data_IF_016958759799
#
_entry.id   IF_016958759799
#
_cell.length_a   1.000
_cell.length_b   1.000
_cell.length_c   1.000
_cell.angle_alpha   90.00
_cell.angle_beta   90.00
_cell.angle_gamma   90.00
#
_symmetry.space_group_name_H-M   'P 1'
#
loop_
_entity.id
_entity.type
_entity.pdbx_description
1 polymer ?
#
# COMPACT_ATOMS: atom_id res chain seq x y z
N UNK A 1 -63.65 -41.21 -29.21
CA UNK A 1 -62.37 -40.46 -29.34
C UNK A 1 -61.85 -39.92 -28.38
N UNK A 2 -61.02 -39.82 -27.36
CA UNK A 2 -61.14 -38.86 -26.37
C UNK A 2 -59.26 -38.38 -26.35
N UNK A 3 -59.54 -37.05 -26.07
CA UNK A 3 -58.67 -35.88 -26.47
C UNK A 3 -57.76 -36.24 -25.00
N UNK A 4 -56.60 -36.57 -24.16
CA UNK A 4 -56.05 -36.15 -23.49
C UNK A 4 -55.44 -35.16 -22.96
N UNK A 5 -55.66 -34.44 -22.48
CA UNK A 5 -54.94 -32.97 -22.09
C UNK A 5 -53.71 -33.31 -21.53
N UNK A 6 -52.40 -33.07 -21.93
CA UNK A 6 -51.26 -33.18 -20.95
C UNK A 6 -51.27 -32.13 -20.43
N UNK A 7 -51.33 -31.34 -18.95
CA UNK A 7 -51.10 -30.09 -18.07
C UNK A 7 -49.42 -30.17 -18.33
N UNK A 8 -49.15 -29.63 -18.88
CA UNK A 8 -47.41 -29.19 -18.65
C UNK A 8 -47.65 -28.13 -17.08
N UNK A 9 -46.78 -28.47 -16.20
CA UNK A 9 -46.67 -27.86 -14.96
C UNK A 9 -45.08 -27.13 -15.18
N UNK A 10 -45.08 -25.99 -15.61
CA UNK A 10 -44.09 -25.11 -15.51
C UNK A 10 -44.02 -24.72 -14.15
N UNK A 11 -42.49 -25.67 -13.96
CA UNK A 11 -41.95 -24.90 -12.65
C UNK A 11 -40.96 -23.90 -12.93
N UNK A 12 -41.51 -22.64 -12.50
CA UNK A 12 -40.95 -21.39 -12.35
C UNK A 12 -40.01 -21.54 -11.56
N UNK A 13 -38.59 -21.81 -11.82
CA UNK A 13 -37.62 -21.53 -10.75
C UNK A 13 -37.55 -20.07 -10.84
N UNK A 14 -37.83 -19.16 -10.03
CA UNK A 14 -37.72 -17.92 -9.38
C UNK A 14 -35.86 -18.32 -9.06
N UNK A 15 -34.95 -18.46 -9.72
CA UNK A 15 -33.55 -17.97 -9.75
C UNK A 15 -33.09 -16.38 -9.52
N UNK A 16 -33.97 -16.76 -7.69
CA UNK A 16 -33.20 -15.71 -7.20
C UNK A 16 -31.99 -15.43 -7.08
N UNK A 17 -31.55 -14.07 -7.92
CA UNK A 17 -30.27 -13.49 -8.22
C UNK A 17 -29.69 -13.16 -6.82
N UNK A 18 -29.29 -13.91 -5.99
CA UNK A 18 -28.41 -13.74 -4.74
C UNK A 18 -27.71 -12.86 -5.46
N UNK A 19 -27.73 -11.67 -4.72
CA UNK A 19 -26.67 -10.26 -5.05
C UNK A 19 -25.45 -10.91 -4.52
N UNK A 20 -24.82 -11.96 -5.29
CA UNK A 20 -23.10 -12.26 -4.36
C UNK A 20 -22.20 -10.51 -4.20
N UNK A 21 -22.92 -9.70 -3.22
CA UNK A 21 -21.79 -8.99 -2.93
C UNK A 21 -20.30 -9.58 -2.83
N UNK A 22 -19.62 -9.71 -3.79
CA UNK A 22 -18.00 -9.66 -3.85
C UNK A 22 -17.48 -9.86 -2.25
N UNK A 23 -17.02 -10.27 -1.64
CA UNK A 23 -16.86 -10.26 -0.06
C UNK A 23 -14.92 -9.06 -0.42
N UNK A 24 -15.17 -8.19 0.33
CA UNK A 24 -14.26 -6.91 0.77
C UNK A 24 -12.83 -7.96 0.81
N UNK A 25 -11.70 -7.51 0.64
CA UNK A 25 -10.75 -8.23 0.82
C UNK A 25 -10.63 -8.43 2.15
N UNK A 26 -10.67 -7.01 2.90
CA UNK A 26 -10.89 -7.16 4.52
C UNK A 26 -11.11 -8.27 4.84
N UNK A 27 -12.05 -9.08 4.35
CA UNK A 27 -13.01 -10.17 5.07
C UNK A 27 -12.44 -11.74 4.59
N UNK A 28 -11.33 -11.44 3.47
CA UNK A 28 -10.72 -12.47 2.96
C UNK A 28 -10.33 -13.38 4.20
N UNK A 29 -10.37 -14.73 4.36
CA UNK A 29 -9.94 -15.60 5.47
C UNK A 29 -8.66 -16.20 5.38
N UNK A 30 -7.48 -15.90 5.99
CA UNK A 30 -6.62 -16.21 6.38
C UNK A 30 -6.55 -17.78 7.03
N UNK A 31 -6.04 -18.83 6.63
CA UNK A 31 -5.76 -20.33 7.61
C UNK A 31 -5.13 -20.08 8.32
N UNK A 32 -4.27 -19.73 8.18
CA UNK A 32 -2.93 -19.47 9.32
C UNK A 32 -2.31 -18.54 9.07
N UNK A 33 -2.19 -17.40 9.74
CA UNK A 33 -1.26 -16.11 10.02
C UNK A 33 -0.29 -16.58 10.97
N UNK A 34 0.98 -16.54 11.07
CA UNK A 34 1.93 -17.03 12.08
C UNK A 34 3.23 -16.51 11.74
N UNK A 35 3.53 -15.36 12.81
CA UNK A 35 4.71 -14.96 12.62
C UNK A 35 5.62 -14.70 13.83
N UNK A 36 6.77 -15.25 13.70
CA UNK A 36 7.42 -15.03 15.50
C UNK A 36 8.80 -14.13 15.38
N UNK A 37 8.76 -13.09 16.67
CA UNK A 37 10.03 -12.05 16.49
C UNK A 37 10.00 -11.24 15.34
N UNK A 38 9.44 -11.27 14.61
CA UNK A 38 9.47 -10.58 13.02
C UNK A 38 8.99 -8.69 13.09
N UNK A 39 9.76 -8.32 12.58
CA UNK A 39 9.51 -6.76 12.51
C UNK A 39 7.72 -6.78 12.27
N UNK A 40 7.31 -5.44 11.79
CA UNK A 40 6.14 -5.42 11.31
C UNK A 40 6.09 -5.01 9.78
N UNK A 41 7.28 -4.51 9.04
CA UNK A 41 7.65 -5.07 7.19
C UNK A 41 7.28 -6.64 7.47
N UNK A 42 8.05 -7.64 7.96
CA UNK A 42 8.28 -8.90 7.85
C UNK A 42 7.24 -9.50 7.58
N UNK A 43 6.29 -9.16 9.25
CA UNK A 43 4.77 -9.66 9.48
C UNK A 43 4.06 -9.17 7.66
N UNK A 44 3.89 -7.90 7.52
CA UNK A 44 3.11 -7.09 6.40
C UNK A 44 3.62 -8.39 4.73
N UNK A 45 5.17 -8.30 5.08
CA UNK A 45 5.61 -9.26 3.69
C UNK A 45 4.94 -10.71 3.46
N UNK A 46 4.29 -11.43 4.46
CA UNK A 46 3.66 -12.66 4.98
C UNK A 46 1.91 -12.14 4.26
N UNK A 47 1.59 -11.25 4.71
CA UNK A 47 0.39 -10.60 4.50
C UNK A 47 0.26 -10.11 2.84
N UNK A 48 1.28 -10.06 2.15
CA UNK A 48 1.41 -9.82 0.65
C UNK A 48 1.77 -10.68 -0.06
N UNK A 49 2.36 -11.98 0.00
CA UNK A 49 2.89 -12.63 -0.89
C UNK A 49 2.02 -13.60 -0.95
N UNK A 50 1.84 -13.86 0.65
CA UNK A 50 1.60 -15.36 0.98
C UNK A 50 -0.23 -15.31 0.45
N UNK A 51 -1.04 -13.69 1.06
CA UNK A 51 -2.20 -13.81 0.33
C UNK A 51 -2.68 -12.24 -0.68
N UNK A 52 -1.84 -12.14 -1.09
CA UNK A 52 -1.76 -10.98 -2.36
C UNK A 52 -2.60 -10.05 -1.80
N UNK A 53 -2.58 -9.36 -0.46
CA UNK A 53 -3.25 -8.26 -0.08
C UNK A 53 -1.68 -6.80 -0.24
N UNK A 54 -2.48 -5.99 -1.13
CA UNK A 54 -1.75 -4.78 -0.79
C UNK A 54 -1.74 -4.26 -0.15
N UNK A 55 -0.47 -3.67 0.58
CA UNK A 55 -0.12 -3.18 1.70
C UNK A 55 1.02 -2.14 1.19
N UNK A 56 1.26 -0.98 2.36
CA UNK A 56 1.65 0.09 1.91
C UNK A 56 2.71 0.33 3.72
N UNK A 57 3.68 0.71 3.94
CA UNK A 57 3.96 0.84 5.51
C UNK A 57 4.88 2.35 5.91
N UNK A 58 4.49 3.14 6.39
CA UNK A 58 5.34 4.48 7.29
C UNK A 58 5.89 3.60 8.19
N UNK A 59 7.38 3.35 8.05
CA UNK A 59 7.79 2.78 9.48
C UNK A 59 7.43 4.11 10.90
N UNK A 60 7.66 3.25 11.99
CA UNK A 60 7.82 4.44 12.91
C UNK A 60 9.41 5.27 12.82
N UNK A 61 10.03 6.23 12.66
CA UNK A 61 10.91 7.47 12.38
C UNK A 61 12.04 6.74 13.91
N UNK A 62 12.92 6.13 13.62
CA UNK A 62 14.05 5.93 14.09
C UNK A 62 15.06 6.90 14.86
N UNK A 63 15.54 7.06 15.76
CA UNK A 63 16.37 8.15 16.40
C UNK A 63 17.43 7.58 15.66
N UNK A 64 18.54 6.44 15.60
CA UNK A 64 19.39 6.16 14.63
C UNK A 64 19.25 4.87 13.90
N UNK A 65 20.11 4.97 12.90
CA UNK A 65 20.38 3.38 12.04
C UNK A 65 20.53 2.57 12.67
N UNK A 66 21.25 2.34 14.18
CA UNK A 66 21.43 1.22 15.08
C UNK A 66 20.42 0.73 15.64
N UNK A 67 19.18 1.93 16.11
CA UNK A 67 18.02 1.94 16.59
C UNK A 67 17.12 0.15 15.82
N UNK A 68 16.87 -1.03 17.12
CA UNK A 68 16.38 -2.27 16.30
C UNK A 68 14.84 -1.52 16.68
N UNK A 69 14.30 -2.41 15.09
CA UNK A 69 12.89 -2.41 14.95
C UNK A 69 12.58 -3.31 16.03
N UNK A 70 11.03 -2.89 16.91
CA UNK A 70 10.16 -3.93 17.54
C UNK A 70 9.70 -4.98 16.64
N UNK A 71 9.77 -6.29 17.40
CA UNK A 71 9.10 -7.25 16.95
C UNK A 71 8.11 -7.77 17.55
N UNK A 72 7.52 -8.16 17.17
CA UNK A 72 5.86 -9.14 17.52
C UNK A 72 5.82 -10.49 17.40
N UNK A 73 4.99 -10.91 17.76
CA UNK A 73 4.59 -12.76 17.42
C UNK A 73 3.05 -12.66 17.66
N UNK A 74 2.60 -13.26 16.41
CA UNK A 74 1.28 -13.07 16.07
C UNK A 74 1.25 -14.55 15.55
N UNK A 75 -0.32 -15.27 16.19
CA UNK A 75 -0.47 -16.66 15.87
C UNK A 75 -2.13 -16.41 15.44
N UNK A 76 -2.62 -16.61 14.56
CA UNK A 76 -3.86 -16.71 14.07
C UNK A 76 -4.42 -18.07 13.46
N UNK A 77 -5.55 -18.63 13.60
CA UNK A 77 -6.02 -19.78 12.93
C UNK A 77 -7.42 -19.03 12.13
N UNK A 78 -7.49 -19.53 10.51
CA UNK A 78 -9.00 -18.74 10.55
C UNK A 78 -9.68 -17.36 10.63
N UNK A 79 -8.68 -16.47 10.48
CA UNK A 79 -8.83 -15.48 10.56
C UNK A 79 -8.94 -14.66 9.38
N UNK A 80 -9.85 -13.10 9.06
CA UNK A 80 -9.94 -12.51 8.68
C UNK A 80 -8.94 -11.51 8.01
N UNK A 81 -8.77 -10.91 7.13
CA UNK A 81 -7.38 -9.68 6.75
C UNK A 81 -7.55 -8.81 7.81
N UNK A 82 -9.11 -8.50 7.96
CA UNK A 82 -8.76 -7.17 8.96
C UNK A 82 -9.00 -7.90 10.81
N UNK A 83 -9.04 -8.98 10.72
CA UNK A 83 -8.35 -9.49 12.30
C UNK A 83 -7.12 -9.61 12.32
N UNK A 84 -6.45 -9.91 11.20
CA UNK A 84 -4.86 -10.17 11.41
C UNK A 84 -4.09 -8.51 10.81
N UNK A 85 -4.75 -7.65 10.65
CA UNK A 85 -4.24 -6.17 11.19
C UNK A 85 -4.43 -5.66 12.42
N UNK A 86 -5.83 -6.16 12.63
CA UNK A 86 -6.21 -5.60 14.20
C UNK A 86 -5.34 -6.33 15.46
N UNK A 87 -4.64 -7.96 15.03
CA UNK A 87 -3.94 -8.26 15.74
C UNK A 87 -2.12 -7.50 15.62
N UNK A 88 -1.60 -7.49 14.59
CA UNK A 88 -0.29 -6.75 14.64
C UNK A 88 -0.68 -5.13 15.17
N UNK A 89 -1.53 -4.38 14.79
CA UNK A 89 -1.29 -2.91 15.07
C UNK A 89 -1.70 -3.21 16.99
N UNK A 90 -2.25 -4.32 17.54
CA UNK A 90 -2.47 -4.41 19.11
C UNK A 90 -1.22 -4.95 19.36
N UNK A 91 -0.33 -5.94 18.21
CA UNK A 91 1.29 -6.19 19.09
C UNK A 91 2.10 -5.25 19.25
N UNK A 92 1.85 -4.11 17.89
CA UNK A 92 2.73 -3.15 17.99
C UNK A 92 2.05 -1.64 18.35
N UNK A 93 1.27 -0.98 19.30
CA UNK A 93 0.49 0.10 19.23
C UNK A 93 0.83 1.59 18.71
N UNK A 94 1.98 1.23 18.07
CA UNK A 94 2.54 2.73 17.63
C UNK A 94 2.30 2.76 16.49
N UNK A 95 1.36 1.67 15.32
CA UNK A 95 0.93 1.92 14.47
C UNK A 95 -0.98 1.54 14.67
N UNK A 96 -1.15 2.49 13.48
CA UNK A 96 -2.53 2.15 13.19
C UNK A 96 -2.46 1.69 11.39
N UNK A 97 -4.10 1.13 10.61
CA UNK A 97 -3.99 0.79 9.58
C UNK A 97 -5.20 1.64 9.25
N UNK A 98 -5.04 1.88 7.68
CA UNK A 98 -6.17 2.46 6.90
C UNK A 98 -6.50 1.67 5.57
N UNK A 99 -8.02 2.04 5.19
CA UNK A 99 -7.94 1.55 3.57
C UNK A 99 -7.63 2.78 2.80
N UNK A 100 -6.78 2.62 1.82
CA UNK A 100 -7.15 3.60 0.98
C UNK A 100 -7.70 3.27 -0.35
N UNK A 101 -8.31 3.84 -0.85
CA UNK A 101 -9.37 4.24 -2.17
C UNK A 101 -8.92 4.86 -3.06
N UNK A 102 -8.77 4.40 -4.22
CA UNK A 102 -8.38 5.14 -4.96
C UNK A 102 -8.81 6.54 -5.58
N UNK A 103 -8.14 7.29 -5.84
CA UNK A 103 -8.91 8.61 -6.41
C UNK A 103 -9.35 8.56 -8.29
N UNK A 104 -8.41 7.62 -8.76
CA UNK A 104 -8.79 7.42 -10.50
C UNK A 104 -8.94 5.94 -10.43
N UNK A 105 -9.53 5.12 -9.92
CA UNK A 105 -10.13 3.50 -10.14
C UNK A 105 -10.97 3.09 -8.56
N UNK A 106 -11.85 3.87 -8.15
CA UNK A 106 -13.10 3.50 -7.01
C UNK A 106 -13.16 2.20 -6.83
N UNK A 107 -12.56 1.21 -8.18
CA UNK A 107 -12.50 -0.18 -7.55
C UNK A 107 -11.24 -1.11 -7.08
N UNK A 108 -10.48 -0.07 -6.68
CA UNK A 108 -8.60 -0.25 -6.40
C UNK A 108 -9.16 0.40 -5.31
N UNK A 109 -8.09 -0.10 -4.27
CA UNK A 109 -7.52 -0.12 -2.60
C UNK A 109 -6.41 -0.79 -2.48
N UNK A 110 -5.67 0.00 -1.43
CA UNK A 110 -4.70 -1.05 -0.85
C UNK A 110 -4.71 -0.48 1.11
N UNK A 111 -4.07 -1.19 1.49
CA UNK A 111 -4.19 -1.17 3.04
C UNK A 111 -2.62 -0.17 3.62
N UNK A 112 -2.57 0.50 3.67
CA UNK A 112 -1.48 1.59 4.76
C UNK A 112 -1.37 1.23 6.00
N UNK A 113 -0.42 1.07 6.42
CA UNK A 113 -0.02 1.00 8.22
C UNK A 113 0.91 1.86 8.23
N UNK A 114 0.67 2.86 8.96
CA UNK A 114 1.23 4.31 9.36
C UNK A 114 1.18 4.40 11.13
N UNK A 115 2.75 5.26 11.63
CA UNK A 115 2.89 5.54 12.54
C UNK A 115 1.45 6.24 13.25
N UNK A 116 1.18 6.15 14.45
CA UNK A 116 0.24 7.03 15.49
C UNK A 116 0.47 8.22 15.22
N UNK A 117 -0.04 9.16 14.82
CA UNK A 117 -0.22 10.74 14.16
C UNK A 117 0.35 10.82 13.45
N UNK A 118 0.96 9.86 12.43
CA UNK A 118 2.23 10.05 10.96
C UNK A 118 0.97 11.06 10.34
N UNK A 119 -0.25 11.28 10.09
CA UNK A 119 -1.04 11.93 9.67
C UNK A 119 -1.52 13.30 9.56
N UNK A 120 -1.65 13.14 10.72
CA UNK A 120 -1.44 14.62 11.53
C UNK A 120 -0.74 15.23 11.57
N UNK A 121 0.71 15.29 11.83
CA UNK A 121 1.63 15.78 11.86
C UNK A 121 2.38 16.61 10.39
N UNK A 122 2.50 17.91 10.12
CA UNK A 122 2.57 18.83 9.47
C UNK A 122 3.94 18.67 8.91
N UNK A 123 5.25 18.18 9.84
CA UNK A 123 6.44 18.25 9.25
C UNK A 123 6.62 16.88 8.87
N UNK A 124 5.67 15.45 8.72
CA UNK A 124 5.86 14.69 8.07
C UNK A 124 6.12 14.83 5.88
N UNK A 125 7.01 14.50 5.77
CA UNK A 125 7.31 14.56 4.66
C UNK A 125 6.19 13.95 3.54
N UNK A 126 5.39 12.77 3.99
CA UNK A 126 4.30 12.07 3.62
C UNK A 126 3.25 12.99 3.23
N UNK A 127 3.30 14.11 4.60
CA UNK A 127 2.04 14.67 4.42
C UNK A 127 1.69 16.26 3.24
N UNK A 128 3.15 16.30 2.37
CA UNK A 128 3.33 17.36 1.67
C UNK A 128 2.12 17.35 0.48
N UNK A 129 1.56 18.25 0.94
CA UNK A 129 0.56 18.16 -0.46
C UNK A 129 1.23 19.01 -1.82
N UNK A 130 1.02 18.58 -2.92
CA UNK A 130 1.30 18.30 -4.55
C UNK A 130 0.75 19.72 -5.52
N UNK A 131 1.15 20.85 -5.55
CA UNK A 131 0.30 21.56 -6.18
C UNK A 131 0.25 21.06 -7.76
N UNK A 132 1.42 20.97 -8.13
CA UNK A 132 0.92 19.75 -9.75
C UNK A 132 1.96 19.32 -10.16
N UNK A 133 2.17 17.80 -10.51
CA UNK A 133 3.57 17.52 -10.51
C UNK A 133 3.10 15.96 -11.66
N UNK A 134 4.10 15.45 -11.94
CA UNK A 134 3.68 14.55 -13.42
C UNK A 134 5.22 13.43 -13.18
N UNK A 135 4.60 12.33 -13.12
CA UNK A 135 5.82 10.76 -13.10
C UNK A 135 5.72 10.68 -15.02
N UNK A 136 6.98 10.47 -15.08
CA UNK A 136 7.36 10.17 -17.48
C UNK A 136 8.20 9.70 -17.23
N UNK A 137 7.54 8.19 -18.27
CA UNK A 137 8.61 7.56 -18.51
C UNK A 137 9.51 6.66 -17.00
N UNK A 138 9.08 6.27 -16.36
CA UNK A 138 9.43 5.89 -14.86
C UNK A 138 9.07 4.54 -14.67
N UNK A 139 9.25 3.45 -14.17
CA UNK A 139 8.78 2.22 -13.72
C UNK A 139 8.35 2.36 -12.22
N UNK A 140 7.22 1.78 -11.82
CA UNK A 140 6.75 1.86 -10.71
C UNK A 140 8.00 1.68 -9.39
N UNK A 141 8.82 0.95 -9.96
CA UNK A 141 10.20 1.02 -8.80
C UNK A 141 10.88 2.37 -8.57
N UNK A 142 11.07 2.32 -9.62
CA UNK A 142 12.18 4.20 -9.63
C UNK A 142 10.99 5.28 -9.39
N UNK A 143 9.85 5.20 -9.79
CA UNK A 143 9.18 5.97 -9.37
C UNK A 143 8.99 6.56 -7.89
N UNK A 144 8.83 5.53 -7.28
CA UNK A 144 8.85 5.49 -5.37
C UNK A 144 9.91 5.47 -5.21
N UNK A 145 10.64 5.29 -5.68
CA UNK A 145 12.17 4.94 -4.22
C UNK A 145 12.90 6.72 -5.29
N UNK A 146 12.59 7.20 -6.24
CA UNK A 146 12.82 8.37 -6.46
C UNK A 146 12.21 9.83 -6.52
N UNK A 147 10.99 9.48 -5.57
CA UNK A 147 9.64 10.21 -4.86
C UNK A 147 9.92 11.55 -5.19
N UNK A 148 10.66 12.26 -4.80
CA UNK A 148 11.55 13.43 -4.56
C UNK A 148 11.33 14.34 -5.59
N UNK A 149 12.64 13.44 -6.48
CA UNK A 149 12.57 13.84 -7.51
C UNK A 149 11.43 14.28 -8.63
N UNK A 150 10.12 13.79 -8.74
CA UNK A 150 8.84 14.20 -9.14
C UNK A 150 8.26 15.34 -8.19
N UNK A 151 8.90 15.66 -7.12
CA UNK A 151 7.79 16.25 -6.31
C UNK A 151 8.59 17.67 -6.06
N UNK A 152 8.89 19.09 -6.56
CA UNK A 152 9.66 20.03 -5.84
C UNK A 152 9.57 20.51 -4.96
N UNK A 153 7.98 20.19 -4.19
CA UNK A 153 8.01 20.75 -2.85
C UNK A 153 8.50 19.59 -1.93
N UNK A 154 8.56 18.70 -2.42
CA UNK A 154 8.79 17.48 -1.11
C UNK A 154 11.03 18.13 -1.43
N UNK A 155 11.11 18.07 -2.59
CA UNK A 155 12.80 18.42 -2.19
C UNK A 155 12.94 19.50 -1.66
N UNK A 156 12.44 20.64 -2.05
CA UNK A 156 12.48 21.75 -1.08
C UNK A 156 12.56 21.58 0.39
N UNK A 157 11.72 20.86 0.43
CA UNK A 157 11.18 20.39 2.70
C UNK A 157 12.74 19.73 2.74
N UNK A 158 13.04 18.41 1.76
CA UNK A 158 13.96 18.09 2.54
C UNK A 158 15.28 18.60 2.37
N UNK A 159 15.95 19.49 1.24
CA UNK A 159 17.00 20.19 0.84
C UNK A 159 16.87 21.49 0.72
N UNK A 160 16.47 22.67 1.97
CA UNK A 160 16.21 23.50 2.06
C UNK A 160 17.49 24.59 0.99
N UNK A 161 18.55 23.69 1.47
CA UNK A 161 20.12 24.99 1.18
C UNK A 161 20.22 24.16 -0.38
N UNK A 162 19.54 23.50 -1.21
CA UNK A 162 20.10 22.98 -2.99
C UNK A 162 20.53 21.90 -2.43
N UNK A 163 20.43 21.05 -3.53
CA UNK A 163 20.27 19.61 -4.19
C UNK A 163 21.68 18.94 -4.64
N UNK A 164 22.45 18.31 -3.97
CA UNK A 164 23.20 17.59 -4.83
C UNK A 164 22.87 16.78 -5.98
N UNK A 165 23.19 17.06 -7.03
CA UNK A 165 22.90 16.04 -8.13
C UNK A 165 22.93 14.97 -7.58
N UNK A 166 21.65 13.95 -7.76
CA UNK A 166 21.58 13.00 -7.89
C UNK A 166 22.18 12.00 -9.71
N UNK A 167 23.28 11.31 -9.37
CA UNK A 167 23.40 10.26 -10.53
C UNK A 167 22.84 9.40 -10.30
N UNK A 168 21.95 8.96 -11.76
CA UNK A 168 21.01 7.51 -11.86
C UNK A 168 21.97 6.61 -12.88
N UNK A 169 22.89 5.89 -12.19
CA UNK A 169 23.46 4.54 -12.46
C UNK A 169 22.75 3.24 -13.19
N UNK A 170 22.12 4.02 -14.61
CA UNK A 170 21.46 2.74 -15.20
C UNK A 170 22.55 1.71 -16.05
N UNK A 171 22.47 0.18 -15.35
CA UNK A 171 22.91 -0.58 -16.01
C UNK A 171 21.99 -1.32 -16.95
N UNK A 172 22.51 -1.50 -18.12
CA UNK A 172 21.50 -1.47 -19.39
C UNK A 172 21.47 -2.89 -19.09
N UNK A 173 20.27 -3.46 -19.44
CA UNK A 173 19.14 -4.59 -20.45
C UNK A 173 18.06 -4.14 -20.85
N UNK A 174 18.20 -4.21 -21.98
CA UNK A 174 16.75 -4.21 -23.08
C UNK A 174 15.77 -4.87 -22.30
N UNK A 175 15.52 -5.31 -21.45
CA UNK A 175 13.75 -5.68 -20.91
C UNK A 175 12.63 -4.68 -21.38
N UNK A 176 11.73 -5.26 -21.80
CA UNK A 176 10.50 -4.73 -21.97
C UNK A 176 9.81 -4.45 -20.97
N UNK A 177 10.14 -2.63 -19.94
CA UNK A 177 10.07 -2.48 -18.92
C UNK A 177 8.56 -1.80 -18.84
N UNK A 178 7.08 -2.49 -17.88
CA UNK A 178 6.34 -1.34 -17.87
C UNK A 178 6.86 0.18 -17.37
N UNK A 179 5.98 1.22 -18.17
CA UNK A 179 6.47 2.41 -17.53
C UNK A 179 5.40 3.72 -17.26
N UNK A 180 5.28 4.25 -16.14
CA UNK A 180 3.97 4.49 -15.89
C UNK A 180 3.69 5.98 -16.60
N UNK A 181 3.39 6.62 -16.36
CA UNK A 181 2.70 8.01 -16.95
C UNK A 181 1.62 8.49 -16.09
N UNK A 182 2.21 9.62 -15.16
CA UNK A 182 0.83 9.67 -14.26
C UNK A 182 0.99 11.08 -13.70
N UNK A 183 0.34 11.78 -14.21
CA UNK A 183 -0.05 13.36 -13.75
C UNK A 183 -1.11 13.34 -12.32
N UNK A 184 -0.77 14.07 -11.64
CA UNK A 184 -1.54 14.69 -10.28
C UNK A 184 -1.31 16.02 -9.54
N UNK A 185 -2.25 17.00 -8.99
CA UNK A 185 -2.36 18.21 -8.71
C UNK A 185 -3.73 17.48 -7.61
N UNK A 186 -2.96 18.54 -6.74
CA UNK A 186 -3.64 18.68 -5.07
C UNK A 186 -3.74 16.89 -4.36
N UNK A 187 -2.43 16.23 -4.69
CA UNK A 187 -2.70 14.82 -3.45
C UNK A 187 -1.27 14.90 -3.13
N UNK A 188 -1.20 14.44 -1.84
CA UNK A 188 0.03 13.97 -0.54
C UNK A 188 1.09 13.44 -1.49
N UNK A 189 2.20 13.04 -1.29
CA UNK A 189 3.22 12.48 -1.20
C UNK A 189 2.59 11.00 -0.83
N UNK A 190 1.84 11.04 0.39
CA UNK A 190 1.29 8.86 0.17
C UNK A 190 0.39 8.80 -0.53
N UNK A 191 -0.66 10.10 -0.95
CA UNK A 191 -1.51 9.42 -1.79
C UNK A 191 -0.60 9.12 -3.55
N UNK A 192 -0.01 10.18 -3.80
CA UNK A 192 0.80 9.69 -5.23
C UNK A 192 1.39 8.37 -5.39
N UNK A 193 1.80 7.89 -4.22
CA UNK A 193 2.78 6.46 -3.80
C UNK A 193 1.79 5.70 -3.84
N UNK A 194 0.63 5.61 -3.34
CA UNK A 194 -0.78 5.17 -3.36
C UNK A 194 -1.20 4.67 -4.71
N UNK A 195 -1.69 5.81 -5.36
CA UNK A 195 -1.50 5.41 -6.54
C UNK A 195 -0.52 5.20 -7.75
N UNK A 196 1.22 5.15 -7.57
CA UNK A 196 1.43 4.50 -8.33
C UNK A 196 2.05 2.61 -7.72
N UNK A 197 1.79 2.66 -6.41
CA UNK A 197 1.33 1.04 -5.91
C UNK A 197 0.31 0.38 -6.35
N UNK A 198 -1.05 1.27 -6.64
CA UNK A 198 -2.26 0.66 -7.35
C UNK A 198 -2.02 0.24 -9.10
N UNK A 199 -1.58 1.21 -9.41
CA UNK A 199 -0.97 0.63 -10.92
C UNK A 199 0.30 -0.02 -11.19
N UNK A 200 0.77 -0.82 -9.65
CA UNK A 200 2.06 -1.65 -10.41
C UNK A 200 1.65 -2.74 -10.60
N UNK A 201 0.16 -3.34 -10.24
CA UNK A 201 -0.28 -5.08 -10.12
C UNK A 201 0.27 -5.13 -9.10
N UNK A 202 0.73 -4.66 -7.62
CA UNK A 202 0.64 -5.68 -6.71
C UNK A 202 2.16 -5.21 -5.85
N UNK A 203 2.90 -3.90 -6.61
CA UNK A 203 4.11 -3.39 -5.63
C UNK A 203 3.22 -2.76 -4.44
N UNK A 204 3.92 -2.40 -3.15
CA UNK A 204 4.03 -1.33 -2.40
C UNK A 204 4.84 -0.98 -2.34
N UNK A 205 4.82 0.16 -0.65
CA UNK A 205 5.99 1.38 -1.01
C UNK A 205 5.83 0.98 0.19
N UNK A 206 7.34 1.02 1.01
CA UNK A 206 7.82 1.73 2.30
C UNK A 206 8.87 2.84 2.61
N UNK A 207 7.79 3.80 3.41
CA UNK A 207 9.16 5.13 3.74
C UNK A 207 9.56 4.67 5.56
N UNK A 208 10.72 5.37 5.14
CA UNK A 208 11.34 5.43 6.42
C UNK A 208 12.34 7.05 6.76
N UNK A 209 11.91 6.96 8.13
CA UNK A 209 13.16 8.04 8.68
C UNK A 209 13.78 7.78 9.73
N UNK A 210 14.77 8.31 9.48
CA UNK A 210 16.04 8.26 10.75
C UNK A 210 16.32 9.68 10.99
N UNK A 211 16.33 10.14 12.27
CA UNK A 211 16.52 11.74 12.72
C UNK A 211 17.99 12.00 13.08
N UNK A 212 18.77 10.84 13.42
CA UNK A 212 19.81 11.26 13.80
C UNK A 212 21.40 10.33 13.00
N UNK A 213 22.85 11.00 12.74
CA UNK A 213 22.96 12.52 13.53
C UNK A 213 22.46 13.39 11.93
N UNK A 214 21.57 13.41 10.84
CA UNK A 214 21.53 13.94 10.68
C UNK A 214 19.87 13.36 9.65
N UNK A 215 18.70 14.01 10.09
CA UNK A 215 17.39 13.34 9.16
C UNK A 215 18.00 12.57 7.71
N UNK A 216 17.33 11.27 7.59
CA UNK A 216 17.71 10.86 6.68
C UNK A 216 15.70 10.00 5.86
N UNK A 217 15.54 10.26 4.71
CA UNK A 217 14.25 10.10 4.37
C UNK A 217 14.44 8.91 3.57
N UNK A 218 14.08 7.76 3.23
CA UNK A 218 13.83 6.68 2.38
C UNK A 218 12.60 6.18 1.77
N UNK A 219 12.27 6.35 0.24
CA UNK A 219 11.51 5.40 -0.08
C UNK A 219 12.19 4.26 -0.92
N UNK A 220 11.34 3.38 -0.77
CA UNK A 220 11.72 2.24 -1.81
C UNK A 220 10.17 1.28 -1.71
N UNK A 221 10.21 0.81 -3.37
CA UNK A 221 9.34 -0.37 -3.42
C UNK A 221 9.50 -1.15 -2.57
N UNK A 222 7.93 -1.93 -1.61
CA UNK A 222 7.50 -3.10 -1.18
C UNK A 222 7.11 -4.12 -1.85
#
# INVERSE_FOLDING_TARGET
MSVKSCVLLALSFLLSSASVKAQGFLDLRVPLFEVENATMEKALTELKFRWRIQVCLEKVPKESEDEKEATISVKLENATVREVLEALVKADPRYYWEVYESYLDKSASLINILPVDAKADPNNPMNIKVEKAMIKDATPYSAIAGIDYWIPELVRKLHPHGVLGHAFYGIGAKVKVFKIYFEFEGLTVREILNEIALRSGGLGWIFEQVKKPTPSYRWRAF
#
